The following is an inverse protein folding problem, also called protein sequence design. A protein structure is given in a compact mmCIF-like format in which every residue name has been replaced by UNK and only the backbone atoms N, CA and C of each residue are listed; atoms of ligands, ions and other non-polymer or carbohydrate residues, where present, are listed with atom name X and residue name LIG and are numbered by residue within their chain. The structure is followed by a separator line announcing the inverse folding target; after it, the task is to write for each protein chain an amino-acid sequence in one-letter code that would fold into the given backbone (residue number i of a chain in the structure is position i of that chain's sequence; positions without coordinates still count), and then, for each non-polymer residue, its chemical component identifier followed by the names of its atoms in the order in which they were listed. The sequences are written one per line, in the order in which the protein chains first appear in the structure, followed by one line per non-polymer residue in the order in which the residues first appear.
data_IF_948297788680
#
_entry.id   IF_948297788680
#
_cell.length_a   1.000
_cell.length_b   1.000
_cell.length_c   1.000
_cell.angle_alpha   90.00
_cell.angle_beta   90.00
_cell.angle_gamma   90.00
#
_symmetry.space_group_name_H-M   'P 1'
#
loop_
_entity.id
_entity.type
_entity.pdbx_description
1 polymer ?
#
# COMPACT_ATOMS: atom_id res chain seq x y z
N UNK A 1 18.43 -9.02 10.79
CA UNK A 1 17.05 -9.30 9.98
C UNK A 1 15.39 -9.02 10.15
N UNK A 2 14.96 -9.69 11.14
CA UNK A 2 14.07 -8.50 11.01
C UNK A 2 14.16 -6.84 10.71
N UNK A 3 15.29 -6.31 11.34
CA UNK A 3 15.59 -4.85 11.70
C UNK A 3 14.82 -4.42 10.15
N UNK A 4 15.55 -5.05 9.10
CA UNK A 4 15.74 -4.76 7.52
C UNK A 4 14.35 -4.92 7.33
N UNK A 5 13.95 -5.94 7.51
CA UNK A 5 12.43 -5.42 7.51
C UNK A 5 11.23 -4.49 7.91
N UNK A 6 11.79 -3.75 8.89
CA UNK A 6 11.18 -3.03 9.15
C UNK A 6 11.48 -1.15 8.47
N UNK A 7 13.06 -1.33 8.57
CA UNK A 7 13.90 0.00 7.72
C UNK A 7 13.19 -0.21 6.27
N UNK A 8 12.76 -1.56 5.66
CA UNK A 8 11.80 -1.57 4.07
C UNK A 8 10.50 -1.06 4.40
N UNK A 9 9.63 -1.68 5.32
CA UNK A 9 8.39 -1.23 5.66
C UNK A 9 8.36 0.19 5.54
N UNK A 10 8.86 1.06 6.78
CA UNK A 10 9.27 2.50 6.46
C UNK A 10 8.95 3.48 5.66
N UNK A 11 10.55 2.87 4.54
CA UNK A 11 10.77 3.15 3.32
C UNK A 11 9.85 3.32 2.07
N UNK A 12 8.94 1.73 2.02
CA UNK A 12 7.98 1.87 1.53
C UNK A 12 6.98 2.70 1.74
N UNK A 13 6.29 2.55 2.94
CA UNK A 13 4.93 3.23 3.33
C UNK A 13 5.30 5.32 2.91
N UNK A 14 6.50 5.18 3.37
CA UNK A 14 7.61 6.93 2.98
C UNK A 14 6.75 6.99 1.40
N UNK A 15 7.71 5.91 0.44
CA UNK A 15 7.20 6.43 -1.06
C UNK A 15 6.23 6.10 -1.37
N UNK A 16 4.83 5.22 -0.63
CA UNK A 16 3.63 5.77 -0.67
C UNK A 16 2.93 6.82 -0.32
N UNK A 17 3.80 7.63 0.63
CA UNK A 17 3.19 9.07 0.92
C UNK A 17 3.79 10.06 -0.08
N UNK A 18 4.84 10.27 -0.45
CA UNK A 18 5.67 10.75 -1.67
C UNK A 18 4.46 10.61 -3.11
N UNK A 19 4.31 9.44 -3.38
CA UNK A 19 3.40 9.00 -4.30
C UNK A 19 1.93 9.70 -4.28
N UNK A 20 1.29 9.48 -3.36
CA UNK A 20 0.35 10.26 -2.99
C UNK A 20 0.36 11.61 -3.51
N UNK A 21 1.28 12.33 -2.54
CA UNK A 21 1.65 14.07 -2.73
C UNK A 21 1.67 14.38 -4.25
N UNK A 22 2.22 13.35 -4.55
CA UNK A 22 2.54 13.93 -6.29
C UNK A 22 1.48 13.79 -7.14
N UNK A 23 0.40 12.48 -7.09
CA UNK A 23 -0.72 12.28 -7.49
C UNK A 23 -1.69 13.34 -7.36
N UNK A 24 -1.75 13.87 -5.88
CA UNK A 24 -2.53 15.32 -5.40
C UNK A 24 -2.32 16.31 -5.99
N UNK A 25 -0.87 16.91 -6.30
CA UNK A 25 -0.43 17.99 -6.74
C UNK A 25 -0.72 18.26 -7.88
N UNK A 26 -0.58 16.65 -9.15
CA UNK A 26 -0.48 16.60 -10.30
C UNK A 26 -1.82 16.31 -10.71
N UNK A 27 -2.94 15.77 -9.86
CA UNK A 27 -4.54 16.01 -10.31
C UNK A 27 -4.64 17.47 -10.28
N UNK A 28 -4.70 18.26 -9.05
CA UNK A 28 -5.02 19.54 -9.10
C UNK A 28 -4.66 20.34 -10.01
N UNK A 29 -3.21 20.10 -10.90
CA UNK A 29 -3.32 20.77 -11.88
C UNK A 29 -3.42 20.44 -13.29
N UNK A 30 -4.32 19.20 -13.28
CA UNK A 30 -4.93 18.28 -14.22
C UNK A 30 -6.69 19.20 -14.23
N UNK A 31 -6.46 18.88 -13.20
CA UNK A 31 -8.30 19.81 -12.93
C UNK A 31 -8.02 21.36 -13.74
N UNK A 32 -6.82 22.12 -12.98
CA UNK A 32 -6.59 23.78 -13.23
C UNK A 32 -6.60 23.44 -14.67
N UNK A 33 -6.03 22.86 -15.58
CA UNK A 33 -6.20 22.54 -17.44
C UNK A 33 -6.91 22.54 -17.67
N UNK A 34 -7.97 21.44 -17.16
CA UNK A 34 -9.52 21.28 -17.66
C UNK A 34 -10.24 22.26 -17.45
N UNK A 35 -10.31 23.45 -15.96
CA UNK A 35 -11.02 24.16 -15.93
C UNK A 35 -10.80 25.51 -16.73
N UNK A 36 -9.15 25.78 -17.11
CA UNK A 36 -9.04 26.85 -17.80
C UNK A 36 -9.31 26.36 -20.01
N UNK A 37 -9.92 24.88 -20.15
CA UNK A 37 -9.92 25.05 -21.25
C UNK A 37 -11.68 24.79 -21.47
N UNK A 38 -12.19 25.46 -20.50
CA UNK A 38 -13.56 25.76 -21.07
C UNK A 38 -14.19 24.08 -20.70
N UNK A 39 -13.70 23.25 -20.41
CA UNK A 39 -14.37 21.76 -20.98
C UNK A 39 -15.38 21.50 -19.51
N UNK A 40 -16.44 20.80 -20.08
CA UNK A 40 -17.45 20.55 -19.13
C UNK A 40 -17.08 19.73 -17.91
N UNK A 41 -17.54 20.83 -16.73
CA UNK A 41 -17.01 20.94 -15.18
C UNK A 41 -16.88 19.51 -14.66
N UNK A 42 -15.41 18.82 -15.45
CA UNK A 42 -15.03 17.61 -14.80
C UNK A 42 -15.20 17.23 -13.21
N UNK A 43 -16.45 16.77 -12.98
CA UNK A 43 -17.08 16.45 -11.53
C UNK A 43 -16.01 16.35 -10.25
N UNK A 44 -14.90 16.44 -10.48
CA UNK A 44 -14.03 15.90 -9.29
C UNK A 44 -13.96 17.52 -8.58
N UNK A 45 -14.55 17.73 -7.49
CA UNK A 45 -14.03 18.35 -6.66
C UNK A 45 -12.93 18.09 -5.84
N UNK A 46 -12.11 19.47 -5.72
CA UNK A 46 -10.66 19.91 -5.19
C UNK A 46 -10.80 18.51 -4.09
N UNK A 47 -11.44 18.52 -2.92
CA UNK A 47 -11.65 17.54 -1.83
C UNK A 47 -11.46 16.07 -2.65
N UNK A 48 -12.11 15.84 -3.08
CA UNK A 48 -12.50 14.24 -3.68
C UNK A 48 -11.14 14.34 -4.61
N UNK A 49 -10.20 14.75 -5.23
CA UNK A 49 -8.90 14.92 -5.89
C UNK A 49 -7.80 15.09 -4.37
N UNK A 50 -7.82 15.58 -3.58
CA UNK A 50 -7.43 15.20 -2.35
C UNK A 50 -7.57 13.73 -1.70
N UNK A 51 -8.75 13.25 -1.53
CA UNK A 51 -9.25 12.01 -0.90
C UNK A 51 -8.90 10.94 -1.56
N UNK A 52 -8.70 11.32 -3.02
CA UNK A 52 -8.56 10.36 -4.04
C UNK A 52 -7.93 10.95 -5.36
N UNK A 53 -6.68 10.91 -4.91
CA UNK A 53 -5.77 11.65 -6.57
C UNK A 53 -5.97 11.10 -7.89
N UNK A 54 -5.67 9.77 -7.26
CA UNK A 54 -5.85 8.87 -8.47
C UNK A 54 -7.23 9.05 -9.93
N UNK A 55 -8.10 9.29 -9.36
CA UNK A 55 -9.21 9.66 -10.18
C UNK A 55 -9.06 10.54 -11.55
N UNK A 56 -8.10 11.63 -10.84
CA UNK A 56 -7.35 12.54 -11.85
C UNK A 56 -6.91 11.88 -13.31
N UNK A 57 -6.23 10.70 -13.32
CA UNK A 57 -5.93 9.68 -14.40
C UNK A 57 -7.22 9.69 -15.77
N UNK A 58 -8.27 9.78 -15.17
CA UNK A 58 -9.04 9.83 -16.23
C UNK A 58 -9.50 11.06 -17.27
N UNK A 59 -8.97 11.93 -16.70
CA UNK A 59 -8.83 13.31 -17.13
C UNK A 59 -8.35 12.85 -18.54
N UNK A 60 -8.56 13.37 -20.25
CA UNK A 60 -8.58 13.52 -21.05
C UNK A 60 -8.44 15.08 -21.87
N UNK A 61 -7.13 15.37 -22.83
CA UNK A 61 -7.05 16.57 -23.24
C UNK A 61 -6.25 17.39 -22.99
N UNK A 62 -6.35 18.76 -22.90
CA UNK A 62 -5.36 19.35 -22.41
C UNK A 62 -4.74 19.19 -21.07
N UNK A 63 -5.63 18.24 -20.32
CA UNK A 63 -4.96 17.67 -18.88
C UNK A 63 -4.29 16.40 -19.25
N UNK A 64 -3.91 15.66 -20.40
CA UNK A 64 -3.83 14.53 -20.67
C UNK A 64 -2.15 14.10 -19.92
N UNK A 65 -1.06 15.03 -20.21
CA UNK A 65 -0.14 15.33 -19.25
C UNK A 65 0.04 14.90 -17.90
N UNK A 66 -0.55 15.64 -17.14
CA UNK A 66 -0.85 15.23 -15.82
C UNK A 66 -1.38 14.28 -15.41
N UNK A 67 -2.60 13.94 -16.56
CA UNK A 67 -3.27 12.70 -16.16
C UNK A 67 -1.82 11.30 -15.98
N UNK A 68 -1.16 11.32 -17.33
CA UNK A 68 -0.16 10.51 -16.95
C UNK A 68 0.70 10.52 -15.99
N UNK A 69 0.90 11.63 -15.33
CA UNK A 69 1.77 11.55 -13.93
C UNK A 69 1.09 11.12 -13.14
N UNK A 70 -0.11 11.49 -12.59
CA UNK A 70 -1.07 10.49 -11.98
C UNK A 70 -1.14 9.12 -12.23
N UNK A 71 -0.92 8.77 -13.46
CA UNK A 71 -1.03 7.60 -13.29
C UNK A 71 0.37 6.78 -13.38
N UNK A 72 1.49 7.44 -12.85
CA UNK A 72 2.63 6.63 -12.99
C UNK A 72 2.77 6.68 -11.49
N UNK A 73 2.20 7.75 -10.24
CA UNK A 73 2.34 8.30 -9.33
C UNK A 73 1.48 7.07 -8.74
N UNK A 74 0.37 6.61 -9.38
CA UNK A 74 -0.70 5.27 -9.13
C UNK A 74 -0.01 4.10 -8.60
N UNK A 75 0.49 3.73 -10.11
CA UNK A 75 1.77 2.50 -10.29
C UNK A 75 2.60 2.33 -8.86
N UNK A 76 3.75 3.30 -8.84
CA UNK A 76 4.28 4.07 -7.52
C UNK A 76 4.01 3.73 -5.99
N UNK A 77 2.74 4.30 -5.89
CA UNK A 77 1.66 3.74 -5.01
C UNK A 77 1.25 2.06 -4.64
N UNK A 78 0.97 1.65 -5.29
CA UNK A 78 0.68 -0.14 -5.16
C UNK A 78 2.15 -0.98 -5.29
N UNK A 79 2.83 -0.07 -6.14
CA UNK A 79 4.09 -0.88 -5.82
C UNK A 79 4.23 -0.92 -4.62
N UNK A 80 5.05 0.42 -3.49
CA UNK A 80 5.38 0.56 -2.68
C UNK A 80 4.19 0.01 -1.34
N UNK A 81 3.22 -0.15 -1.62
CA UNK A 81 2.37 -1.05 -0.91
C UNK A 81 2.35 -2.06 -0.52
N UNK A 82 2.87 -2.83 -2.15
CA UNK A 82 2.91 -4.54 -1.99
C UNK A 82 4.14 -4.83 -1.09
N UNK A 83 5.41 -3.82 -1.65
CA UNK A 83 6.79 -4.14 -0.98
C UNK A 83 6.37 -3.98 0.40
N UNK A 84 5.89 -2.88 1.05
CA UNK A 84 4.79 -3.02 2.43
C UNK A 84 4.32 -4.46 3.01
N UNK A 85 3.68 -4.51 2.25
CA UNK A 85 3.00 -5.74 2.83
C UNK A 85 3.78 -6.98 2.94
N UNK A 86 4.96 -7.23 1.48
CA UNK A 86 5.90 -8.68 1.68
C UNK A 86 6.81 -8.01 2.83
N UNK A 87 7.36 -6.81 3.49
CA UNK A 87 8.16 -6.72 4.35
C UNK A 87 7.61 -6.83 5.79
N UNK A 88 6.01 -6.77 5.54
CA UNK A 88 5.40 -6.71 6.99
C UNK A 88 5.52 -8.37 7.25
N UNK A 89 5.15 -9.25 6.35
CA UNK A 89 4.83 -10.50 5.74
C UNK A 89 6.57 -11.58 6.94
N UNK A 90 7.40 -11.27 6.21
CA UNK A 90 8.74 -10.75 6.18
C UNK A 90 8.81 -10.47 8.14
N UNK A 91 8.67 -9.82 8.03
CA UNK A 91 8.87 -9.37 9.53
C UNK A 91 8.29 -10.21 10.64
N UNK A 92 7.41 -10.49 10.58
CA UNK A 92 6.14 -11.43 11.34
C UNK A 92 7.02 -12.50 11.38
N UNK A 93 6.92 -13.14 10.04
CA UNK A 93 7.86 -14.22 9.92
C UNK A 93 9.38 -14.74 11.06
N UNK A 94 9.87 -13.58 10.72
CA UNK A 94 11.26 -13.75 11.50
C UNK A 94 11.25 -13.23 12.85
N UNK A 95 9.98 -12.85 13.17
CA UNK A 95 9.16 -12.34 14.50
C UNK A 95 8.74 -13.52 15.61
N UNK A 96 8.02 -14.36 14.66
CA UNK A 96 6.96 -15.70 15.28
C UNK A 96 8.14 -16.82 16.07
N UNK A 97 7.66 -16.47 17.46
CA UNK A 97 7.80 -17.63 18.28
C UNK A 97 7.47 -18.97 18.30
N UNK A 98 8.24 -19.88 17.57
CA UNK A 98 7.25 -21.03 17.50
C UNK A 98 6.65 -21.88 18.86
N UNK A 99 5.60 -22.26 18.87
CA UNK A 99 4.98 -22.45 19.88
C UNK A 99 5.99 -23.99 19.99
N UNK A 100 6.23 -24.39 21.36
CA UNK A 100 6.82 -25.59 21.53
C UNK A 100 6.05 -26.73 21.02
N UNK A 101 6.61 -27.63 20.56
CA UNK A 101 5.57 -29.03 20.14
C UNK A 101 4.73 -29.64 21.12
N UNK A 102 3.65 -30.04 20.87
CA UNK A 102 2.97 -30.54 21.64
C UNK A 102 3.54 -32.08 21.92
N UNK A 103 4.14 -32.37 22.90
CA UNK A 103 4.87 -33.52 23.06
C UNK A 103 3.46 -34.76 22.49
N UNK A 104 3.78 -35.61 21.51
CA UNK A 104 2.60 -36.58 21.48
C UNK A 104 2.42 -37.23 22.65
N UNK A 105 0.67 -36.76 22.62
CA UNK A 105 0.27 -37.84 23.66
C UNK A 105 0.35 -39.59 23.13
N UNK A 106 1.11 -39.78 24.48
CA UNK A 106 1.66 -41.31 23.68
C UNK A 106 3.05 -42.21 24.67
N UNK A 107 2.57 -41.93 25.84
CA UNK A 107 3.40 -43.06 26.38
C UNK A 107 2.33 -43.46 27.78
N UNK A 108 1.93 -44.91 27.62
CA UNK A 108 0.88 -45.17 28.45
C UNK A 108 1.40 -45.55 29.52
N UNK A 109 0.57 -45.09 30.74
CA UNK A 109 0.69 -45.34 31.71
C UNK A 109 0.58 -46.81 32.12
N UNK A 110 1.20 -47.66 32.16
CA UNK A 110 1.50 -49.04 32.60
C UNK A 110 0.59 -49.24 33.62
N UNK A 111 -0.82 -50.11 33.87
CA UNK A 111 -1.50 -50.46 35.14
C UNK A 111 -1.15 -51.16 36.10
N UNK A 112 -0.98 -50.41 37.60
CA UNK A 112 -0.63 -51.49 38.55
C UNK A 112 -1.24 -52.56 38.70
N UNK A 113 -0.66 -53.78 38.06
CA UNK A 113 -1.17 -55.13 38.66
C UNK A 113 -1.44 -55.52 40.21
N UNK A 114 -2.08 -55.71 40.88
CA UNK A 114 -2.91 -56.19 42.27
C UNK A 114 -2.51 -57.50 42.31
N UNK A 115 -1.39 -58.22 42.90
CA UNK A 115 -1.26 -59.34 43.82
C UNK A 115 -1.96 -59.45 44.92
#
# INVERSE_FOLDING_TARGET
MAVVALIVLFLALASAVASWGVAVTEGLKAKGAADAAGGPHGSASAVQLVLWPFAARLLAGPAADHARRVGKAQVAFIAALMIAAAAISVYSNLTAVRPPLAHPAGQGSAAPSKS
#
